data_IF_947734112082
#
_entry.id   IF_947734112082
#
_cell.length_a   1.000
_cell.length_b   1.000
_cell.length_c   1.000
_cell.angle_alpha   90.00
_cell.angle_beta   90.00
_cell.angle_gamma   90.00
#
_symmetry.space_group_name_H-M   'P 1'
#
loop_
_entity.id
_entity.type
_entity.pdbx_description
1 polymer ?
#
# COMPACT_ATOMS: atom_id res chain seq x y z
N UNK A 1 26.77 13.54 -36.91
CA UNK A 1 25.71 14.21 -35.47
C UNK A 1 26.22 13.66 -34.44
N UNK A 2 26.06 14.47 -33.24
CA UNK A 2 27.08 13.98 -32.01
C UNK A 2 25.23 13.18 -31.55
N UNK A 3 25.23 11.86 -30.62
CA UNK A 3 24.33 11.43 -30.50
C UNK A 3 23.67 12.02 -29.16
N UNK A 4 23.03 13.17 -29.40
CA UNK A 4 22.77 13.85 -27.63
C UNK A 4 21.81 12.54 -26.66
N UNK A 5 22.22 12.12 -26.27
CA UNK A 5 21.52 11.53 -24.84
C UNK A 5 20.66 12.70 -24.20
N UNK A 6 19.54 12.76 -24.81
CA UNK A 6 18.44 13.11 -24.06
C UNK A 6 18.47 12.47 -22.21
N UNK A 7 18.52 13.21 -21.57
CA UNK A 7 18.35 13.19 -20.53
C UNK A 7 17.11 12.40 -20.10
N UNK A 8 17.17 11.02 -19.24
CA UNK A 8 16.19 10.70 -18.56
C UNK A 8 15.27 10.79 -17.95
N UNK A 9 13.64 11.12 -17.84
CA UNK A 9 12.71 11.70 -17.31
C UNK A 9 12.99 11.52 -15.71
N UNK A 10 13.47 12.55 -15.62
CA UNK A 10 13.88 12.47 -13.62
C UNK A 10 12.18 12.40 -13.12
N UNK A 11 11.15 12.91 -13.86
CA UNK A 11 9.62 13.57 -12.75
C UNK A 11 8.96 12.70 -11.89
N UNK A 12 9.67 10.79 -12.59
CA UNK A 12 8.44 10.04 -11.72
C UNK A 12 9.00 9.85 -10.84
N UNK A 13 10.24 9.62 -10.18
CA UNK A 13 10.50 9.63 -8.73
C UNK A 13 9.90 10.32 -7.81
N UNK A 14 9.74 11.59 -7.71
CA UNK A 14 9.01 12.29 -6.74
C UNK A 14 7.62 12.34 -6.50
N UNK A 15 6.74 11.40 -8.03
CA UNK A 15 5.58 10.51 -7.91
C UNK A 15 5.61 9.62 -7.20
N UNK A 16 6.61 8.64 -7.35
CA UNK A 16 6.38 7.36 -6.39
C UNK A 16 6.70 8.11 -4.95
N UNK A 17 7.29 8.97 -4.39
CA UNK A 17 7.79 9.77 -3.18
C UNK A 17 6.51 9.73 -2.52
N UNK A 18 5.61 10.65 -3.71
CA UNK A 18 4.58 11.33 -2.95
C UNK A 18 3.30 10.22 -2.92
N UNK A 19 2.98 9.03 -3.87
CA UNK A 19 2.43 8.02 -3.43
C UNK A 19 2.93 7.56 -2.05
N UNK A 20 3.99 6.73 -1.80
CA UNK A 20 4.52 6.35 -0.50
C UNK A 20 4.38 7.22 0.51
N UNK A 21 4.68 8.23 0.73
CA UNK A 21 4.11 9.10 1.48
C UNK A 21 2.57 9.33 2.17
N UNK A 22 2.05 8.95 1.23
CA UNK A 22 0.66 9.25 1.44
C UNK A 22 0.10 7.83 1.81
N UNK A 23 0.25 6.76 1.40
CA UNK A 23 0.15 5.45 2.07
C UNK A 23 0.99 5.50 3.55
N UNK A 24 1.94 6.37 4.05
CA UNK A 24 2.31 6.47 5.48
C UNK A 24 1.03 7.60 6.00
N UNK A 25 0.15 8.75 5.46
CA UNK A 25 -0.34 9.21 6.05
C UNK A 25 -1.61 8.23 6.18
N UNK A 26 -2.19 7.01 5.57
CA UNK A 26 -3.46 6.39 5.11
C UNK A 26 -3.34 5.73 6.02
N UNK A 27 -2.53 4.73 6.45
CA UNK A 27 -1.97 3.74 7.50
C UNK A 27 -2.10 4.45 8.87
N UNK A 28 -1.45 5.78 9.22
CA UNK A 28 -2.23 6.17 10.55
C UNK A 28 -3.47 6.63 10.64
N UNK A 29 -4.02 6.92 9.81
CA UNK A 29 -5.81 7.37 9.60
C UNK A 29 -6.22 6.05 9.94
N UNK A 30 -5.83 5.49 9.13
CA UNK A 30 -6.54 3.72 9.60
C UNK A 30 -6.05 3.14 10.88
N UNK A 31 -5.05 3.59 11.38
CA UNK A 31 -4.69 3.06 12.75
C UNK A 31 -5.85 3.94 13.95
N UNK A 32 -5.41 5.24 13.53
CA UNK A 32 -6.85 6.29 14.22
C UNK A 32 -8.41 5.58 14.15
N UNK A 33 -8.96 4.99 12.73
CA UNK A 33 -9.93 4.36 11.91
C UNK A 33 -10.42 3.35 12.81
N UNK A 34 -9.87 2.42 13.19
CA UNK A 34 -9.84 1.10 13.91
C UNK A 34 -10.20 1.57 15.25
N UNK A 35 -9.34 2.51 16.20
CA UNK A 35 -9.55 2.33 17.45
C UNK A 35 -10.74 3.24 17.81
N UNK A 36 -11.16 4.35 16.92
CA UNK A 36 -12.07 5.59 17.18
C UNK A 36 -13.50 5.89 17.05
N UNK A 37 -14.23 4.36 17.05
CA UNK A 37 -15.37 4.17 16.69
C UNK A 37 -16.33 5.70 16.32
N UNK A 38 -15.96 6.71 17.31
CA UNK A 38 -17.12 7.72 17.48
C UNK A 38 -16.20 8.78 15.99
N UNK A 39 -15.18 8.43 15.56
CA UNK A 39 -14.66 9.28 14.48
C UNK A 39 -14.33 8.71 13.32
N UNK A 40 -15.36 7.46 13.38
CA UNK A 40 -14.93 6.13 12.10
C UNK A 40 -15.76 7.58 10.81
N UNK A 41 -16.59 7.98 10.92
CA UNK A 41 -17.56 8.50 9.68
C UNK A 41 -16.31 9.94 9.28
N UNK A 42 -15.97 10.35 9.62
CA UNK A 42 -15.03 11.60 9.66
C UNK A 42 -13.50 10.92 9.02
N UNK A 43 -12.84 9.99 9.79
CA UNK A 43 -12.09 9.23 9.56
C UNK A 43 -12.02 8.90 7.68
N UNK A 44 -13.30 8.26 7.66
CA UNK A 44 -13.39 7.16 6.15
C UNK A 44 -13.12 8.34 4.94
N UNK A 45 -14.06 9.67 5.53
CA UNK A 45 -14.08 10.32 4.91
C UNK A 45 -12.52 11.19 3.99
N UNK A 46 -11.65 11.09 5.40
CA UNK A 46 -10.02 11.07 4.70
C UNK A 46 -9.65 10.04 4.25
N UNK A 47 -9.65 8.97 4.39
CA UNK A 47 -9.17 7.60 3.62
C UNK A 47 -9.67 8.05 2.28
N UNK A 48 -10.83 8.62 1.99
CA UNK A 48 -11.11 8.32 0.76
C UNK A 48 -10.84 9.94 0.08
N UNK A 49 -10.45 10.93 0.62
CA UNK A 49 -9.50 12.02 0.56
C UNK A 49 -7.84 11.66 -0.10
N UNK A 50 -7.84 10.74 0.65
CA UNK A 50 -6.19 9.98 0.17
C UNK A 50 -5.74 9.64 -1.13
N UNK A 51 -6.87 8.24 -0.89
CA UNK A 51 -7.61 7.73 -1.97
C UNK A 51 -7.28 8.66 -3.14
N UNK A 52 -8.26 9.66 -3.53
CA UNK A 52 -7.99 10.57 -4.41
C UNK A 52 -6.42 10.99 -4.62
N UNK A 53 -6.32 11.57 -3.95
CA UNK A 53 -4.61 11.59 -3.62
C UNK A 53 -3.38 10.84 -4.58
N UNK A 54 -4.06 9.69 -4.15
CA UNK A 54 -3.03 8.58 -4.57
C UNK A 54 -3.53 7.94 -5.97
N UNK A 55 -4.59 8.28 -6.50
CA UNK A 55 -5.30 8.54 -8.07
C UNK A 55 -4.70 9.09 -8.99
N UNK A 56 -4.71 10.01 -8.49
CA UNK A 56 -4.12 11.51 -8.96
C UNK A 56 -2.54 11.56 -9.80
N UNK A 57 -1.94 10.88 -8.67
CA UNK A 57 -0.27 11.12 -8.79
C UNK A 57 -0.44 9.04 -9.43
N UNK A 58 -1.18 8.60 -9.11
CA UNK A 58 -1.16 6.92 -10.74
C UNK A 58 -1.38 7.85 -11.82
N UNK A 59 -2.59 8.46 -11.59
CA UNK A 59 -2.81 9.07 -13.32
C UNK A 59 -1.79 10.00 -14.16
N UNK A 60 -0.84 10.56 -12.98
CA UNK A 60 -0.27 11.98 -13.57
C UNK A 60 1.08 10.78 -13.81
N UNK A 61 1.54 9.96 -13.27
CA UNK A 61 2.69 8.77 -13.62
C UNK A 61 2.60 7.97 -15.29
N UNK A 62 1.09 8.15 -15.37
CA UNK A 62 0.64 7.37 -16.39
C UNK A 62 0.32 8.24 -17.61
N UNK A 63 0.87 9.89 -17.45
CA UNK A 63 0.33 10.42 -18.80
C UNK A 63 1.84 10.88 -18.97
N UNK A 64 2.92 10.81 -18.10
CA UNK A 64 4.39 11.17 -18.00
C UNK A 64 4.54 9.82 -18.79
N UNK A 65 4.19 8.60 -18.45
CA UNK A 65 4.94 7.32 -19.11
C UNK A 65 4.49 7.63 -20.97
N UNK A 66 2.89 8.03 -20.96
CA UNK A 66 2.42 8.01 -22.14
C UNK A 66 2.98 9.26 -23.18
N UNK A 67 3.66 10.29 -22.51
CA UNK A 67 4.49 11.34 -23.24
C UNK A 67 5.90 11.75 -23.69
N UNK A 68 6.32 10.69 -22.76
CA UNK A 68 7.74 10.61 -22.33
C UNK A 68 8.74 9.51 -23.28
N UNK A 69 9.64 9.83 -24.32
CA UNK A 69 10.21 8.90 -24.94
C UNK A 69 11.37 8.69 -24.21
N UNK A 70 12.21 8.85 -23.08
CA UNK A 70 13.13 8.10 -22.32
C UNK A 70 12.80 8.08 -21.15
N UNK A 71 12.79 7.06 -20.39
CA UNK A 71 12.35 6.71 -19.15
C UNK A 71 13.71 6.17 -18.16
N UNK A 72 13.02 6.48 -16.87
CA UNK A 72 15.03 6.18 -16.31
C UNK A 72 15.34 4.69 -16.74
N UNK A 73 14.00 3.72 -16.26
CA UNK A 73 14.23 2.48 -16.48
C UNK A 73 12.88 1.98 -17.30
N UNK A 74 12.56 0.55 -16.83
CA UNK A 74 11.38 -0.41 -17.92
C UNK A 74 9.97 0.76 -17.77
N UNK A 75 9.64 1.28 -18.93
CA UNK A 75 8.02 1.12 -18.59
C UNK A 75 7.00 0.50 -17.78
N UNK A 76 7.11 -0.95 -18.15
CA UNK A 76 6.09 -1.93 -17.32
C UNK A 76 6.71 -1.85 -16.08
N UNK A 77 7.73 -2.09 -15.63
CA UNK A 77 7.90 -1.26 -14.09
C UNK A 77 7.55 -0.38 -13.73
N UNK A 78 7.85 1.11 -14.44
CA UNK A 78 7.14 2.57 -13.65
C UNK A 78 5.67 2.24 -13.84
N UNK A 79 5.05 1.79 -14.80
CA UNK A 79 3.72 0.97 -14.54
C UNK A 79 3.45 0.17 -13.46
N UNK A 80 3.52 -0.66 -13.07
CA UNK A 80 3.56 -1.63 -12.11
C UNK A 80 3.56 -1.28 -10.68
N UNK A 81 4.59 -0.23 -10.55
CA UNK A 81 5.26 0.17 -9.68
C UNK A 81 4.08 1.30 -8.98
N UNK A 82 3.50 2.23 -9.89
CA UNK A 82 2.16 3.31 -9.46
C UNK A 82 1.21 2.07 -9.63
N UNK A 83 1.30 1.32 -10.29
CA UNK A 83 -0.05 0.50 -9.87
C UNK A 83 -0.37 -0.30 -8.86
N UNK A 84 0.93 -0.83 -8.34
CA UNK A 84 0.78 -1.88 -6.84
C UNK A 84 0.80 -0.59 -6.26
N UNK A 85 1.43 0.68 -6.04
CA UNK A 85 1.22 1.90 -4.89
C UNK A 85 -0.56 2.21 -4.66
N UNK A 86 -1.24 2.13 -5.63
CA UNK A 86 -2.42 2.75 -5.68
C UNK A 86 -3.47 1.58 -4.82
N UNK A 87 -2.83 0.17 -5.40
CA UNK A 87 -3.92 -1.01 -5.43
C UNK A 87 -3.58 -1.16 -3.61
N UNK A 88 -2.53 -0.85 -2.99
CA UNK A 88 -2.49 -0.86 -1.43
C UNK A 88 -3.20 0.61 -0.63
N UNK A 89 -3.82 1.71 -1.28
CA UNK A 89 -4.01 2.92 -1.07
C UNK A 89 -5.80 1.94 -1.06
N UNK A 90 -6.42 1.69 -2.26
CA UNK A 90 -7.42 1.11 -2.82
C UNK A 90 -7.87 0.64 -1.19
N UNK A 91 -7.06 -0.80 -1.43
CA UNK A 91 -7.45 -1.50 -0.40
C UNK A 91 -7.95 -1.35 1.34
N UNK A 92 -6.35 -0.58 1.70
CA UNK A 92 -6.86 0.19 2.58
C UNK A 92 -8.56 1.28 2.75
N UNK A 93 -8.76 1.97 1.70
CA UNK A 93 -10.38 2.32 1.82
C UNK A 93 -11.29 1.33 2.14
N UNK A 94 -10.96 0.47 0.87
CA UNK A 94 -11.61 -0.07 1.01
C UNK A 94 -12.22 -0.81 2.38
N UNK A 95 -11.06 -1.35 3.11
CA UNK A 95 -11.23 -2.42 4.33
C UNK A 95 -12.02 -0.83 5.15
N UNK A 96 -12.07 0.37 5.28
CA UNK A 96 -12.63 1.45 6.05
C UNK A 96 -14.21 1.43 5.51
N UNK A 97 -14.59 1.67 4.27
CA UNK A 97 -15.33 1.74 3.89
C UNK A 97 -16.66 0.34 3.89
N UNK A 98 -15.74 -0.89 4.11
CA UNK A 98 -16.37 -1.92 4.52
C UNK A 98 -17.14 -2.06 6.03
N UNK A 99 -15.99 -1.82 6.89
CA UNK A 99 -16.66 -1.45 8.09
C UNK A 99 -18.09 -0.42 8.21
N UNK A 100 -17.77 0.79 7.72
CA UNK A 100 -18.95 1.77 7.76
C UNK A 100 -20.41 1.18 7.30
N UNK A 101 -20.24 0.77 5.95
CA UNK A 101 -20.98 -0.36 5.22
C UNK A 101 -21.81 -1.67 6.31
N UNK A 102 -21.12 -2.31 6.75
CA UNK A 102 -21.97 -3.40 7.36
C UNK A 102 -22.28 -2.83 9.26
N UNK A 103 -22.27 -1.77 9.05
CA UNK A 103 -21.85 -1.33 10.98
C UNK A 103 -21.18 -2.14 12.08
N UNK A 104 -19.94 -2.22 11.69
CA UNK A 104 -19.32 -3.13 12.36
C UNK A 104 -19.22 -2.43 13.35
N UNK A 105 -18.94 -2.28 14.84
CA UNK A 105 -18.73 -1.94 15.97
C UNK A 105 -17.21 -1.95 16.72
N UNK A 106 -17.47 -2.52 17.86
CA UNK A 106 -15.75 -2.95 17.99
C UNK A 106 -14.78 -4.17 16.66
N UNK A 107 -13.52 -3.36 16.42
CA UNK A 107 -12.92 -4.61 15.67
C UNK A 107 -11.91 -5.68 16.41
N UNK A 108 -11.87 -6.60 16.20
CA UNK A 108 -10.87 -7.65 16.96
C UNK A 108 -9.93 -6.89 17.13
N UNK A 109 -8.70 -7.58 18.33
CA UNK A 109 -7.50 -6.47 18.25
C UNK A 109 -6.50 -6.99 17.39
N UNK A 110 -6.72 -8.41 16.45
CA UNK A 110 -5.99 -8.39 15.29
C UNK A 110 -6.10 -7.74 14.05
N UNK A 111 -7.28 -6.90 13.95
CA UNK A 111 -7.07 -6.06 12.78
C UNK A 111 -6.42 -4.86 12.95
N UNK A 112 -6.49 -4.06 14.29
CA UNK A 112 -5.28 -3.10 15.14
C UNK A 112 -3.71 -3.43 14.82
N UNK A 113 -3.52 -4.97 15.18
CA UNK A 113 -2.18 -5.03 15.06
C UNK A 113 -1.78 -5.38 13.62
N UNK A 114 -2.86 -5.70 12.78
CA UNK A 114 -2.52 -6.08 11.15
C UNK A 114 -2.54 -4.23 10.82
N UNK A 115 -3.14 -3.21 10.94
CA UNK A 115 -2.95 -1.88 10.63
C UNK A 115 -1.35 -1.60 11.41
N UNK A 116 -0.91 -1.64 12.35
CA UNK A 116 0.64 -1.45 12.70
C UNK A 116 1.53 -2.24 11.98
N UNK A 117 1.26 -3.31 11.54
CA UNK A 117 2.10 -3.71 10.57
C UNK A 117 2.27 -3.33 8.88
N UNK A 118 0.82 -2.15 8.41
CA UNK A 118 0.88 -1.70 6.89
C UNK A 118 1.35 -0.52 7.39
N UNK A 119 1.75 0.05 8.52
CA UNK A 119 2.16 1.46 8.83
C UNK A 119 3.75 1.19 8.79
N UNK A 120 4.15 0.38 9.01
CA UNK A 120 5.85 0.13 9.08
C UNK A 120 5.94 -0.51 7.77
N UNK A 121 4.93 -1.24 6.89
CA UNK A 121 5.44 -1.05 5.40
C UNK A 121 5.46 0.36 5.04
N UNK A 122 4.58 0.54 4.64
CA UNK A 122 4.14 2.03 4.34
C UNK A 122 5.62 3.26 4.71
N UNK A 123 5.90 2.81 5.97
CA UNK A 123 6.89 3.56 6.11
C UNK A 123 8.57 2.97 5.40
N UNK A 124 8.47 1.77 5.84
CA UNK A 124 9.41 1.22 5.04
C UNK A 124 9.52 1.43 3.76
N UNK A 125 8.23 1.78 3.03
CA UNK A 125 8.60 1.95 1.25
C UNK A 125 8.50 3.56 1.01
N UNK A 126 7.79 4.24 1.91
CA UNK A 126 8.07 5.88 1.65
C UNK A 126 9.97 5.75 1.88
N UNK A 127 10.88 5.33 2.80
CA UNK A 127 12.19 5.47 2.62
C UNK A 127 12.83 5.17 1.65
N UNK A 128 12.15 4.20 0.68
CA UNK A 128 12.71 3.39 -0.33
C UNK A 128 12.60 3.86 -2.00
N UNK A 129 11.46 5.36 -1.53
CA UNK A 129 11.17 5.32 -3.25
C UNK A 129 11.97 6.19 -3.13
N UNK A 130 12.69 7.25 -2.44
CA UNK A 130 13.73 8.53 -3.04
C UNK A 130 15.28 7.61 -3.44
N UNK A 131 14.98 6.19 -3.15
CA UNK A 131 16.53 5.53 -3.30
C UNK A 131 16.34 4.85 -4.52
N UNK A 132 15.27 4.74 -5.71
CA UNK A 132 15.28 4.70 -6.89
C UNK A 132 16.05 5.49 -7.79
N UNK A 133 16.57 6.96 -7.20
CA UNK A 133 17.11 7.32 -8.28
C UNK A 133 18.73 6.97 -8.61
N UNK A 134 19.17 6.30 -7.66
CA UNK A 134 20.21 5.94 -7.73
C UNK A 134 20.51 4.07 -7.68
N UNK A 135 19.29 3.36 -7.28
CA UNK A 135 19.18 1.81 -7.30
C UNK A 135 20.16 1.37 -6.23
N UNK A 136 20.97 2.22 -5.22
CA UNK A 136 21.85 1.33 -4.27
C UNK A 136 21.37 0.96 -2.76
N UNK A 137 21.61 0.04 -2.53
CA UNK A 137 21.39 -0.91 -1.02
C UNK A 137 20.06 -1.38 -1.09
N UNK A 138 19.50 -1.31 -2.01
CA UNK A 138 17.50 -1.24 -1.86
C UNK A 138 17.20 -2.57 -1.39
N UNK A 139 18.47 -3.34 -0.92
CA UNK A 139 18.02 -5.00 -0.66
C UNK A 139 17.18 -4.78 0.84
N UNK A 140 18.04 -3.81 1.46
CA UNK A 140 17.34 -4.37 3.39
C UNK A 140 15.57 -3.56 2.85
N UNK A 141 15.57 -3.10 1.53
CA UNK A 141 13.59 -2.45 1.89
C UNK A 141 12.70 -4.11 1.55
N UNK A 142 13.37 -4.50 0.37
CA UNK A 142 12.33 -5.73 0.12
C UNK A 142 12.32 -7.42 1.23
N UNK A 143 13.68 -7.15 1.65
CA UNK A 143 13.63 -8.08 2.75
C UNK A 143 12.69 -7.79 3.74
N UNK A 144 12.88 -6.27 4.44
CA UNK A 144 12.04 -5.98 5.34
C UNK A 144 10.46 -6.01 5.26
N UNK A 145 10.22 -5.84 3.92
CA UNK A 145 8.73 -5.84 3.35
C UNK A 145 8.12 -7.29 3.50
N UNK A 146 8.94 -8.15 2.73
CA UNK A 146 8.76 -9.80 2.80
C UNK A 146 8.27 -10.12 4.36
N UNK A 147 9.57 -9.74 5.35
CA UNK A 147 9.13 -9.96 6.54
C UNK A 147 7.91 -9.70 7.36
N UNK A 148 7.54 -8.41 6.61
CA UNK A 148 6.55 -7.84 7.49
C UNK A 148 5.10 -8.59 7.33
N UNK A 149 4.98 -8.62 5.56
CA UNK A 149 4.22 -9.69 4.98
C UNK A 149 3.31 -10.75 5.61
N UNK A 150 4.58 -11.31 6.12
CA UNK A 150 5.08 -12.90 6.62
C UNK A 150 4.15 -12.79 7.92
N UNK A 151 4.61 -11.74 8.73
CA UNK A 151 4.10 -11.18 10.12
C UNK A 151 2.56 -11.04 10.03
N UNK A 152 2.04 -10.08 8.98
CA UNK A 152 0.24 -9.97 8.71
C UNK A 152 -0.45 -11.25 8.12
N UNK A 153 0.31 -11.90 7.12
CA UNK A 153 -0.18 -13.70 6.76
C UNK A 153 -0.53 -14.24 8.54
N UNK A 154 0.03 -14.54 9.11
CA UNK A 154 0.28 -15.36 10.44
C UNK A 154 -0.47 -14.98 10.95
N UNK A 155 -1.04 -13.43 11.26
CA UNK A 155 -1.83 -12.33 12.13
C UNK A 155 -3.24 -13.00 11.17
N UNK A 156 -3.49 -12.63 9.97
CA UNK A 156 -4.81 -12.97 9.55
C UNK A 156 -5.08 -14.39 9.54
N UNK A 157 -4.28 -15.36 9.54
CA UNK A 157 -4.32 -16.89 9.73
C UNK A 157 -4.83 -16.94 11.07
N UNK A 158 -4.61 -15.96 12.05
CA UNK A 158 -4.98 -16.13 13.59
C UNK A 158 -5.86 -15.46 13.80
N UNK A 159 -6.41 -14.44 13.01
CA UNK A 159 -8.00 -14.25 13.36
C UNK A 159 -9.03 -14.84 12.38
N UNK A 160 -8.34 -15.93 11.12
CA UNK A 160 -9.22 -16.12 10.62
C UNK A 160 -9.55 -17.68 11.66
N UNK A 161 -9.10 -18.21 12.28
CA UNK A 161 -9.14 -19.40 13.42
C UNK A 161 -9.93 -18.92 14.44
N UNK A 162 -9.61 -17.96 14.85
CA UNK A 162 -10.49 -17.00 15.89
C UNK A 162 -11.75 -16.50 15.30
N UNK A 163 -12.14 -16.14 14.13
CA UNK A 163 -13.80 -16.03 13.97
C UNK A 163 -14.39 -17.63 13.77
N UNK A 164 -13.60 -18.40 13.19
CA UNK A 164 -14.64 -20.08 13.09
C UNK A 164 -14.32 -20.74 14.25
N UNK A 165 -14.02 -20.06 15.76
CA UNK A 165 -14.21 -20.75 16.84
C UNK A 165 -15.10 -21.00 17.27
N UNK A 166 -16.40 -20.36 17.19
CA UNK A 166 -17.64 -20.48 17.74
C UNK A 166 -17.84 -19.16 18.67
N UNK A 167 -16.74 -18.15 18.87
CA UNK A 167 -17.13 -17.26 19.38
C UNK A 167 -18.27 -15.72 18.62
N UNK A 168 -18.13 -16.61 17.55
CA UNK A 168 -18.89 -14.84 16.55
C UNK A 168 -19.90 -15.71 15.77
N UNK A 169 -21.32 -14.92 15.93
CA UNK A 169 -22.38 -15.75 14.60
C UNK A 169 -21.81 -15.65 13.32
N UNK A 170 -22.43 -15.98 11.97
CA UNK A 170 -22.35 -16.27 11.00
C UNK A 170 -22.17 -15.15 9.91
N UNK A 171 -22.97 -14.21 10.52
CA UNK A 171 -23.03 -12.40 9.77
C UNK A 171 -21.85 -11.75 9.99
N UNK A 172 -21.48 -11.80 11.60
CA UNK A 172 -20.21 -11.41 11.70
C UNK A 172 -19.51 -11.46 11.55
N UNK A 173 -18.77 -12.77 11.51
CA UNK A 173 -17.72 -14.19 10.66
C UNK A 173 -18.12 -13.19 9.45
N UNK A 174 -18.41 -13.09 8.10
CA UNK A 174 -18.84 -12.57 7.22
C UNK A 174 -18.13 -11.34 6.90
N UNK A 175 -18.39 -10.12 8.02
CA UNK A 175 -18.64 -8.89 7.81
C UNK A 175 -16.76 -8.75 8.02
N UNK A 176 -16.74 -9.29 9.75
CA UNK A 176 -15.24 -9.15 10.14
C UNK A 176 -14.21 -9.83 9.11
N UNK A 177 -14.60 -11.20 8.01
CA UNK A 177 -13.56 -11.51 7.35
C UNK A 177 -13.60 -10.93 6.01
N UNK A 178 -14.57 -9.80 5.60
CA UNK A 178 -14.31 -9.65 4.40
C UNK A 178 -12.89 -7.95 4.70
N UNK A 179 -13.61 -7.25 6.13
CA UNK A 179 -12.33 -6.16 6.23
C UNK A 179 -10.91 -7.04 6.66
N UNK A 180 -10.88 -7.84 6.99
CA UNK A 180 -9.88 -8.71 6.88
C UNK A 180 -9.00 -9.26 5.76
N UNK A 181 -9.64 -9.63 4.95
CA UNK A 181 -9.48 -9.93 3.61
C UNK A 181 -8.40 -8.48 3.08
N UNK A 182 -9.36 -7.67 3.20
CA UNK A 182 -8.65 -6.19 2.64
C UNK A 182 -7.37 -5.35 3.47
N UNK A 183 -7.61 -5.80 4.78
CA UNK A 183 -5.90 -5.59 5.55
C UNK A 183 -5.01 -6.38 4.82
N UNK A 184 -5.81 -7.83 5.03
CA UNK A 184 -4.48 -8.61 4.22
C UNK A 184 -3.97 -8.18 2.65
N UNK A 185 -4.99 -8.30 1.32
CA UNK A 185 -4.74 -7.48 0.63
C UNK A 185 -3.72 -6.04 -0.11
N UNK A 186 -3.62 -5.30 0.80
CA UNK A 186 -2.85 -4.27 1.39
C UNK A 186 -1.49 -4.92 1.61
N UNK A 187 -1.51 -5.60 2.97
CA UNK A 187 -0.02 -6.18 2.89
C UNK A 187 0.44 -6.62 1.80
N UNK A 188 -0.23 -7.84 1.02
CA UNK A 188 0.55 -8.81 -0.34
C UNK A 188 0.79 -7.50 -1.37
N UNK A 189 -0.02 -6.33 -1.48
CA UNK A 189 0.44 -5.33 -2.43
C UNK A 189 1.74 -4.24 -1.95
N UNK A 190 1.69 -4.13 -0.67
CA UNK A 190 3.22 -3.63 -0.45
C UNK A 190 4.23 -4.85 -1.01
N UNK A 191 4.19 -6.31 -0.81
CA UNK A 191 5.29 -7.16 -0.98
C UNK A 191 5.25 -6.87 -2.95
N UNK A 192 3.90 -6.84 -3.08
CA UNK A 192 4.29 -6.42 -4.69
C UNK A 192 4.96 -5.25 -5.10
N UNK A 193 4.79 -4.14 -4.42
CA UNK A 193 5.37 -3.18 -4.57
C UNK A 193 7.12 -2.96 -4.24
N UNK A 194 7.57 -4.31 -3.60
CA UNK A 194 9.03 -4.10 -3.12
C UNK A 194 9.14 -5.65 -4.10
N UNK A 195 8.58 -6.26 -4.84
CA UNK A 195 9.03 -7.41 -5.62
C UNK A 195 9.14 -6.72 -6.93
N UNK A 196 8.64 -5.40 -7.21
CA UNK A 196 8.84 -4.41 -8.63
C UNK A 196 10.26 -3.72 -8.13
N UNK A 197 10.40 -3.35 -6.68
CA UNK A 197 11.64 -2.71 -6.85
C UNK A 197 12.69 -3.65 -6.79
N UNK A 198 12.78 -4.66 -6.41
CA UNK A 198 13.70 -5.85 -6.74
C UNK A 198 14.21 -6.30 -8.30
N UNK A 199 12.87 -6.00 -8.90
CA UNK A 199 12.88 -6.37 -10.34
C UNK A 199 13.65 -5.39 -11.05
N UNK A 200 13.52 -4.18 -10.82
CA UNK A 200 14.34 -2.96 -11.20
C UNK A 200 15.73 -3.13 -11.19
N UNK A 201 15.79 -3.13 -9.62
CA UNK A 201 17.41 -3.15 -9.42
C UNK A 201 18.19 -4.14 -9.83
N UNK A 202 17.65 -5.06 -10.41
CA UNK A 202 18.14 -6.93 -10.59
C UNK A 202 18.51 -6.55 -12.56
N UNK A 203 17.30 -5.88 -13.15
CA UNK A 203 17.75 -5.25 -14.18
C UNK A 203 18.52 -4.73 -14.85
N UNK A 204 18.96 -3.19 -13.47
CA UNK A 204 19.75 -2.29 -13.82
C UNK A 204 21.43 -2.33 -12.86
N UNK A 205 21.66 -3.99 -13.18
CA UNK A 205 22.15 -4.24 -12.10
C UNK A 205 23.85 -4.51 -13.13
#
# INVERSE_FOLDING_TARGET
MPFSFSPKDSSFYPLFAASADNLVTATEVLGEFIHDHARRAELAVKLRDLEHVGDQATHAIFRALNTSFVTPFDRDDIYNLASYLDDVMDAIEAAADLVILTGLGTLPAEMAQQASLLQRCAQTTAEAMPRLKTLKDLSDYWIEVNRLENEADKLYRRLLSRLYSGEFDALEILKLKEVADQLEEAADHFEHVANVVETIAVKES
#
